data_IF_808910372429
#
_entry.id   IF_808910372429
#
_cell.length_a   1.000
_cell.length_b   1.000
_cell.length_c   1.000
_cell.angle_alpha   90.00
_cell.angle_beta   90.00
_cell.angle_gamma   90.00
#
_symmetry.space_group_name_H-M   'P 1'
#
loop_
_entity.id
_entity.type
_entity.pdbx_description
1 polymer ?
#
# COMPACT_ATOMS: atom_id res chain seq x y z
N UNK A 1 -1.31 -14.19 19.47
CA UNK A 1 -1.20 -14.50 18.10
C UNK A 1 -0.06 -13.84 17.93
N UNK A 2 0.38 -14.49 16.46
CA UNK A 2 1.86 -14.79 16.21
C UNK A 2 1.81 -13.36 14.65
N UNK A 3 2.12 -12.12 15.18
CA UNK A 3 1.71 -11.07 14.31
C UNK A 3 2.87 -11.52 12.74
N UNK A 4 2.38 -10.66 11.58
CA UNK A 4 2.94 -11.45 10.01
C UNK A 4 2.96 -9.99 9.50
N UNK A 5 2.39 -9.24 9.82
CA UNK A 5 2.43 -7.66 9.06
C UNK A 5 2.14 -6.24 10.18
N UNK A 6 2.47 -5.30 9.91
CA UNK A 6 2.48 -4.20 10.83
C UNK A 6 1.76 -3.51 9.49
N UNK A 7 0.24 -2.50 10.36
CA UNK A 7 -0.52 -1.99 9.36
C UNK A 7 -0.06 -0.01 9.82
N UNK A 8 0.54 0.67 8.90
CA UNK A 8 -0.07 2.06 9.59
C UNK A 8 -0.49 3.05 8.91
N UNK A 9 -0.92 4.22 9.38
CA UNK A 9 -2.16 4.84 9.14
C UNK A 9 -1.88 6.63 9.16
N UNK A 10 -1.71 7.01 8.27
CA UNK A 10 -1.33 8.90 8.39
C UNK A 10 0.20 8.67 8.35
N UNK A 11 1.11 7.18 8.49
CA UNK A 11 2.62 7.79 9.43
C UNK A 11 2.89 6.99 10.61
N UNK A 12 1.70 6.74 10.92
CA UNK A 12 1.85 6.30 12.23
C UNK A 12 1.66 4.70 12.86
N UNK A 13 2.05 4.12 13.86
CA UNK A 13 1.72 2.96 13.94
C UNK A 13 0.05 2.62 14.17
N UNK A 14 -0.39 1.75 13.61
CA UNK A 14 -2.13 1.34 13.91
C UNK A 14 -1.94 0.18 14.32
N UNK A 15 -1.68 -0.94 13.85
CA UNK A 15 -2.01 -2.28 14.43
C UNK A 15 -0.48 -2.87 13.70
N UNK A 16 -0.92 -4.51 14.93
CA UNK A 16 -0.24 -5.97 14.08
C UNK A 16 -1.76 -6.41 14.04
N UNK A 17 -1.66 -6.82 12.53
CA UNK A 17 -2.37 -8.12 11.89
C UNK A 17 -2.07 -9.34 11.53
N UNK A 18 -2.85 -10.43 12.36
CA UNK A 18 -2.67 -11.77 11.59
C UNK A 18 -3.96 -12.07 10.92
N UNK A 19 -3.71 -13.17 11.07
CA UNK A 19 -4.66 -14.18 9.43
C UNK A 19 -5.95 -13.95 9.85
N UNK A 20 -6.85 -13.41 10.55
CA UNK A 20 -8.16 -13.94 10.83
C UNK A 20 -8.53 -12.23 10.67
N UNK A 21 -7.96 -11.36 9.90
CA UNK A 21 -8.29 -9.99 9.71
C UNK A 21 -8.96 -10.05 8.21
N UNK A 22 -9.96 -9.77 7.49
CA UNK A 22 -11.33 -9.96 6.60
C UNK A 22 -11.04 -8.35 6.36
N UNK A 23 -11.62 -8.59 5.06
CA UNK A 23 -11.39 -6.99 4.05
C UNK A 23 -12.27 -6.09 4.74
N UNK A 24 -12.69 -5.90 5.80
CA UNK A 24 -14.01 -5.04 6.01
C UNK A 24 -12.39 -3.87 7.67
N UNK A 25 -11.43 -5.09 7.68
CA UNK A 25 -10.47 -4.48 8.17
C UNK A 25 -9.57 -3.08 7.73
N UNK A 26 -9.54 -3.25 6.22
CA UNK A 26 -8.66 -2.66 5.48
C UNK A 26 -9.83 -1.40 4.80
N UNK A 27 -11.60 -1.91 4.79
CA UNK A 27 -11.98 -0.92 4.24
C UNK A 27 -12.30 0.63 5.30
N UNK A 28 -12.56 0.15 6.10
CA UNK A 28 -12.52 0.82 7.12
C UNK A 28 -12.05 2.47 7.45
N UNK A 29 -10.66 2.00 7.58
CA UNK A 29 -9.78 3.52 7.46
C UNK A 29 -9.54 3.77 5.64
N UNK A 30 -9.51 2.69 4.88
CA UNK A 30 -9.44 3.80 3.89
C UNK A 30 -10.69 4.16 3.41
N UNK A 31 -11.73 4.31 3.64
CA UNK A 31 -13.28 4.95 3.41
C UNK A 31 -13.09 6.34 4.47
N UNK A 32 -12.58 6.33 4.77
CA UNK A 32 -12.74 7.60 5.53
C UNK A 32 -10.83 8.93 5.19
N UNK A 33 -10.50 8.11 4.57
CA UNK A 33 -9.27 9.07 3.89
C UNK A 33 -9.54 10.34 2.99
N UNK A 34 -9.30 11.11 3.88
CA UNK A 34 -9.73 12.55 2.70
C UNK A 34 -8.52 13.50 2.18
N UNK A 35 -7.54 12.65 1.80
CA UNK A 35 -6.08 13.42 1.85
C UNK A 35 -5.97 14.53 2.12
N UNK A 36 -6.04 14.90 3.67
CA UNK A 36 -5.71 15.85 4.09
C UNK A 36 -4.84 15.21 5.21
N UNK A 37 -5.46 15.24 6.39
CA UNK A 37 -4.97 14.63 7.68
C UNK A 37 -4.70 13.18 7.76
N UNK A 38 -6.03 12.51 6.77
CA UNK A 38 -6.36 11.06 6.38
C UNK A 38 -6.00 11.10 5.02
N UNK A 39 -4.68 10.54 4.60
CA UNK A 39 -4.32 10.31 3.49
C UNK A 39 -3.34 8.91 3.19
N UNK A 40 -3.09 8.17 4.05
CA UNK A 40 -2.15 7.01 3.84
C UNK A 40 -2.44 6.02 4.71
N UNK A 41 -2.34 4.70 3.96
CA UNK A 41 -2.20 3.70 5.03
C UNK A 41 -1.35 2.68 3.93
N UNK A 42 -0.45 2.18 4.94
CA UNK A 42 0.69 0.83 4.59
C UNK A 42 0.58 -0.26 5.15
N UNK A 43 0.66 -1.41 4.22
CA UNK A 43 0.99 -2.86 5.22
C UNK A 43 2.20 -3.13 5.42
N UNK A 44 3.13 -3.28 6.07
CA UNK A 44 4.65 -4.20 5.71
C UNK A 44 4.50 -5.36 5.83
N UNK A 45 5.31 -6.10 5.19
CA UNK A 45 5.66 -7.70 5.37
C UNK A 45 6.76 -8.03 6.88
N UNK A 46 6.60 -8.56 7.79
CA UNK A 46 7.27 -8.49 8.82
C UNK A 46 8.32 -10.05 8.63
N UNK A 47 9.19 -10.22 8.45
CA UNK A 47 9.74 -11.15 7.87
C UNK A 47 10.23 -12.03 8.48
N UNK A 48 10.58 -12.03 10.17
CA UNK A 48 10.07 -12.82 11.15
C UNK A 48 8.74 -12.69 12.11
N UNK A 49 8.21 -13.11 12.49
CA UNK A 49 6.62 -12.73 13.62
C UNK A 49 7.39 -12.60 14.93
N UNK A 50 7.13 -11.14 15.36
CA UNK A 50 7.72 -10.83 16.65
C UNK A 50 7.08 -9.67 16.90
N UNK A 51 7.02 -8.86 17.65
CA UNK A 51 6.50 -7.64 18.10
C UNK A 51 7.37 -6.62 17.91
N UNK A 52 6.60 -5.71 17.26
CA UNK A 52 7.75 -4.40 16.71
C UNK A 52 8.86 -4.18 17.46
N UNK A 53 8.51 -3.98 18.82
CA UNK A 53 9.75 -3.82 19.42
C UNK A 53 10.65 -4.40 19.89
N UNK A 54 10.67 -5.51 19.54
CA UNK A 54 11.59 -6.87 19.87
C UNK A 54 12.35 -6.70 18.40
N UNK A 55 12.43 -6.16 17.49
CA UNK A 55 12.98 -6.53 16.08
C UNK A 55 14.36 -5.65 16.20
N UNK A 56 15.38 -6.68 15.87
CA UNK A 56 16.78 -5.91 15.91
C UNK A 56 16.61 -4.52 14.33
N UNK A 57 17.58 -3.86 14.36
CA UNK A 57 17.77 -2.89 13.09
C UNK A 57 17.81 -3.62 11.88
N UNK A 58 18.62 -5.02 12.32
CA UNK A 58 18.40 -5.80 10.97
C UNK A 58 16.69 -6.26 10.47
N UNK A 59 16.51 -6.41 11.28
CA UNK A 59 15.02 -6.95 10.89
C UNK A 59 13.90 -6.20 10.36
N UNK A 60 14.22 -5.02 11.17
CA UNK A 60 13.77 -3.92 11.06
C UNK A 60 13.69 -3.08 9.37
N UNK A 61 15.03 -2.89 9.36
CA UNK A 61 15.79 -2.83 7.76
C UNK A 61 14.97 -3.94 6.61
N UNK A 62 15.04 -5.05 6.95
CA UNK A 62 14.69 -6.13 6.22
C UNK A 62 12.68 -5.93 6.03
N UNK A 63 12.00 -5.76 7.62
CA UNK A 63 10.57 -5.13 6.99
C UNK A 63 10.18 -4.45 6.17
N UNK A 64 10.76 -3.18 6.11
CA UNK A 64 10.85 -2.14 5.07
C UNK A 64 10.84 -2.74 3.54
N UNK A 65 11.26 -3.94 3.17
CA UNK A 65 11.38 -4.38 1.62
C UNK A 65 10.18 -4.72 0.85
N UNK A 66 9.15 -5.25 1.74
CA UNK A 66 7.99 -5.75 1.38
C UNK A 66 6.83 -4.86 1.74
N UNK A 67 5.97 -4.79 1.08
CA UNK A 67 4.97 -3.64 1.50
C UNK A 67 4.04 -3.65 0.50
N UNK A 68 2.60 -3.55 0.95
CA UNK A 68 1.73 -2.38 -0.02
C UNK A 68 1.21 -0.94 0.33
N UNK A 69 0.72 0.00 -0.22
CA UNK A 69 0.65 0.98 0.21
C UNK A 69 -0.40 2.18 -0.48
N UNK A 70 -1.17 2.95 -0.66
CA UNK A 70 -1.70 3.71 -0.91
C UNK A 70 -1.53 5.35 -0.22
N UNK A 71 -2.15 6.04 -0.85
CA UNK A 71 -1.89 7.56 -0.69
C UNK A 71 -3.12 8.41 -1.55
N UNK A 72 -4.06 9.07 -0.78
CA UNK A 72 -5.24 10.13 -1.51
C UNK A 72 -6.67 10.32 -0.60
N UNK A 73 -7.65 10.08 -1.42
CA UNK A 73 -8.75 10.08 -0.76
C UNK A 73 -9.46 9.20 -1.11
N UNK A 74 -10.71 8.63 -0.18
CA UNK A 74 -11.42 7.74 -0.09
C UNK A 74 -12.18 7.56 -1.47
N UNK A 75 -12.11 8.24 -2.32
CA UNK A 75 -12.72 8.51 -4.02
C UNK A 75 -11.90 8.87 -4.80
N UNK A 76 -10.52 8.52 -4.36
CA UNK A 76 -9.18 8.62 -5.37
C UNK A 76 -8.03 8.33 -4.53
N UNK A 77 -7.08 7.72 -4.64
CA UNK A 77 -6.14 7.24 -4.35
C UNK A 77 -5.52 6.43 -5.24
N UNK A 78 -3.76 6.74 -5.08
CA UNK A 78 -2.88 5.40 -6.03
C UNK A 78 -2.50 4.53 -5.04
N UNK A 79 -1.68 3.06 -5.44
CA UNK A 79 -2.07 2.10 -4.88
C UNK A 79 -0.20 1.51 -5.40
N UNK A 80 0.46 1.70 -4.62
CA UNK A 80 1.84 1.03 -4.79
C UNK A 80 2.29 -0.12 -4.06
N UNK A 81 3.38 -0.97 -4.76
CA UNK A 81 3.48 -2.40 -4.21
C UNK A 81 5.34 -2.34 -4.27
N UNK A 82 5.78 -2.76 -2.91
CA UNK A 82 7.09 -3.08 -2.96
C UNK A 82 7.28 -4.49 -2.90
N UNK A 83 8.29 -5.04 -3.73
CA UNK A 83 8.79 -6.72 -4.00
C UNK A 83 10.16 -6.63 -3.91
N UNK A 84 10.40 -7.66 -3.26
CA UNK A 84 11.87 -7.96 -3.44
C UNK A 84 11.62 -9.31 -4.64
N UNK A 85 12.60 -8.60 -5.70
CA UNK A 85 13.00 -9.50 -7.04
C UNK A 85 14.55 -9.43 -7.20
N UNK A 86 14.49 -11.12 -7.37
CA UNK A 86 15.90 -11.03 -7.05
C UNK A 86 17.34 -10.69 -5.96
N UNK A 87 16.77 -10.61 -5.02
CA UNK A 87 17.43 -9.60 -3.69
C UNK A 87 17.27 -8.13 -3.79
N UNK A 88 16.91 -7.71 -4.76
CA UNK A 88 16.47 -6.44 -5.30
C UNK A 88 15.48 -5.57 -4.96
N UNK A 89 14.94 -4.71 -3.75
CA UNK A 89 13.48 -3.97 -3.92
C UNK A 89 13.29 -3.39 -4.81
N UNK A 90 12.35 -3.46 -5.52
CA UNK A 90 11.38 -2.89 -6.84
C UNK A 90 10.34 -2.38 -6.16
N UNK A 91 10.14 -1.13 -6.62
CA UNK A 91 8.89 -0.11 -6.33
C UNK A 91 7.88 -0.48 -7.93
N UNK A 92 6.42 -0.80 -7.56
CA UNK A 92 5.43 -0.45 -8.55
C UNK A 92 3.99 0.48 -8.05
N UNK A 93 3.66 1.20 -8.98
CA UNK A 93 2.53 1.67 -8.97
C UNK A 93 1.35 0.40 -9.63
N UNK A 94 0.28 0.63 -9.27
CA UNK A 94 -0.77 -0.72 -9.39
C UNK A 94 -1.61 0.01 -10.27
N UNK A 95 -2.22 -0.66 -11.39
CA UNK A 95 -3.33 -0.04 -12.18
C UNK A 95 -4.01 -0.92 -12.68
N UNK A 96 -5.19 -0.56 -13.11
CA UNK A 96 -5.80 -1.73 -13.92
C UNK A 96 -5.03 -2.13 -15.29
N UNK A 97 -5.73 -2.70 -15.80
CA UNK A 97 -5.39 -3.24 -17.52
C UNK A 97 -5.74 -2.10 -18.16
N UNK A 98 -4.56 -1.57 -19.19
CA UNK A 98 -5.14 -0.74 -20.10
C UNK A 98 -4.55 0.09 -20.78
N UNK A 99 -4.32 1.08 -21.97
CA UNK A 99 -2.92 1.38 -22.64
C UNK A 99 -2.88 2.78 -21.55
N UNK A 100 -0.84 3.13 -21.55
CA UNK A 100 -1.03 3.82 -20.60
C UNK A 100 -0.16 4.72 -21.83
N UNK A 101 -0.48 5.76 -22.48
CA UNK A 101 -0.16 6.36 -24.03
C UNK A 101 0.53 7.98 -22.92
N UNK A 102 1.60 8.60 -23.37
CA UNK A 102 1.60 10.00 -22.87
C UNK A 102 2.22 10.27 -21.45
N UNK A 103 2.23 11.13 -20.75
CA UNK A 103 2.94 11.36 -19.53
C UNK A 103 1.63 11.25 -18.57
N UNK A 104 1.50 10.89 -17.29
CA UNK A 104 0.91 10.62 -15.93
C UNK A 104 0.38 12.15 -15.79
N UNK A 105 -1.12 12.18 -15.58
CA UNK A 105 -2.24 13.48 -16.08
C UNK A 105 -2.69 13.63 -14.46
N UNK A 106 -3.13 12.54 -14.29
CA UNK A 106 -4.07 13.01 -13.15
C UNK A 106 -3.44 12.74 -11.66
N UNK A 107 -3.76 13.99 -11.04
CA UNK A 107 -3.43 14.63 -9.63
C UNK A 107 -3.56 14.05 -8.54
N UNK A 108 -3.22 12.76 -7.62
CA UNK A 108 -3.59 13.04 -6.35
C UNK A 108 -2.36 13.78 -5.64
N UNK A 109 -3.57 14.28 -4.90
CA UNK A 109 -2.80 15.26 -3.64
C UNK A 109 -3.20 15.29 -2.45
N UNK A 110 -2.03 14.91 -1.55
CA UNK A 110 -2.08 14.77 -0.08
C UNK A 110 -1.38 14.94 0.92
N UNK A 111 -1.53 14.93 2.02
CA UNK A 111 -0.40 15.43 3.27
C UNK A 111 -0.99 17.17 2.89
N UNK A 112 -2.36 17.70 3.29
CA UNK A 112 -2.81 18.76 3.08
C UNK A 112 -2.37 19.56 2.32
N UNK A 113 -2.45 18.73 1.32
CA UNK A 113 -2.05 19.65 -0.32
C UNK A 113 -0.46 19.79 -0.50
N UNK A 114 0.30 19.41 0.21
CA UNK A 114 1.86 19.34 0.14
C UNK A 114 2.76 18.42 -0.40
N UNK A 115 2.04 17.12 -0.91
CA UNK A 115 2.71 16.19 -1.70
C UNK A 115 1.75 16.24 -3.25
N UNK A 116 2.10 15.66 -4.39
CA UNK A 116 0.93 15.45 -5.56
C UNK A 116 1.63 15.07 -6.09
N UNK A 117 1.33 13.52 -6.93
CA UNK A 117 1.62 12.61 -7.54
C UNK A 117 0.90 12.92 -8.90
N UNK A 118 1.79 12.54 -9.99
CA UNK A 118 0.66 12.65 -11.22
C UNK A 118 0.95 10.77 -11.54
N UNK A 119 -0.34 10.24 -11.82
CA UNK A 119 -0.81 9.28 -12.13
C UNK A 119 -1.46 8.83 -13.48
N UNK A 120 -1.39 7.76 -13.95
CA UNK A 120 -2.44 7.41 -15.04
C UNK A 120 -3.80 7.19 -14.46
N UNK A 121 -5.20 7.26 -15.39
CA UNK A 121 -6.49 7.58 -15.11
C UNK A 121 -6.46 5.88 -14.52
N UNK A 122 -5.82 4.63 -15.17
CA UNK A 122 -6.01 3.41 -14.70
C UNK A 122 -5.46 3.16 -13.32
N UNK A 123 -4.52 3.78 -12.90
CA UNK A 123 -3.84 3.80 -11.71
C UNK A 123 -4.47 4.65 -10.41
N UNK A 124 -5.68 5.02 -10.83
CA UNK A 124 -6.92 5.41 -9.55
C UNK A 124 -7.62 4.52 -8.88
N UNK A 125 -7.58 4.64 -7.89
CA UNK A 125 -8.96 3.80 -7.03
C UNK A 125 -9.84 4.16 -5.91
N UNK A 126 -10.90 3.58 -5.89
CA UNK A 126 -11.80 4.08 -4.69
C UNK A 126 -11.27 3.41 -3.27
N UNK A 127 -11.81 3.69 -2.47
CA UNK A 127 -11.71 2.80 -1.03
C UNK A 127 -12.13 1.51 -0.74
N UNK A 128 -13.00 0.96 -1.48
CA UNK A 128 -13.48 -0.43 -2.17
C UNK A 128 -12.56 -1.10 -2.70
N UNK A 129 -12.07 -0.40 -3.77
CA UNK A 129 -11.10 -1.58 -4.63
C UNK A 129 -9.79 -2.00 -4.25
N UNK A 130 -9.43 -0.21 -3.26
CA UNK A 130 -7.75 -0.34 -2.41
C UNK A 130 -7.87 -1.40 -1.28
N UNK A 131 -9.65 -1.41 -0.46
CA UNK A 131 -9.68 -2.63 0.05
C UNK A 131 -9.00 -4.02 -0.26
N UNK A 132 -9.68 -3.86 -1.77
CA UNK A 132 -9.05 -5.38 -2.31
C UNK A 132 -7.90 -5.95 -2.27
N UNK A 133 -7.30 -5.22 -2.69
CA UNK A 133 -5.74 -4.93 -2.71
C UNK A 133 -5.22 -5.09 -1.48
N UNK A 134 -5.54 -4.51 -0.88
CA UNK A 134 -4.67 -4.53 0.38
C UNK A 134 -5.17 -5.92 1.24
N UNK A 135 -6.28 -6.83 1.45
CA UNK A 135 -6.56 -8.07 1.63
C UNK A 135 -5.88 -8.80 0.23
N UNK A 136 -6.04 -8.86 -0.55
CA UNK A 136 -5.50 -9.42 -1.38
C UNK A 136 -3.67 -9.86 -1.01
N UNK A 137 -3.28 -8.92 -0.97
CA UNK A 137 -1.79 -8.56 -0.29
C UNK A 137 -1.39 -9.24 1.32
N UNK A 138 -2.51 -8.86 2.19
CA UNK A 138 -2.71 -9.85 3.66
C UNK A 138 -2.48 -11.12 3.12
N UNK A 139 -3.13 -11.81 2.48
CA UNK A 139 -3.59 -13.18 2.12
C UNK A 139 -2.16 -14.03 1.40
N UNK A 140 -1.86 -13.00 0.39
CA UNK A 140 -0.76 -13.81 -0.38
C UNK A 140 0.34 -13.15 -0.59
N UNK A 141 0.29 -12.05 -0.51
CA UNK A 141 1.68 -10.84 -0.40
C UNK A 141 2.07 -10.59 -2.00
N UNK A 142 0.73 -10.66 -2.86
CA UNK A 142 0.59 -10.41 -4.06
C UNK A 142 -0.34 -9.54 -4.23
N UNK A 143 -0.65 -8.69 -5.34
CA UNK A 143 -1.89 -8.22 -6.11
C UNK A 143 -2.85 -9.38 -6.74
N UNK A 144 -4.02 -9.37 -7.06
CA UNK A 144 -4.81 -9.93 -7.96
C UNK A 144 -4.24 -9.87 -9.00
N UNK A 145 -4.92 -11.19 -9.84
CA UNK A 145 -4.76 -10.95 -11.27
C UNK A 145 -5.56 -10.50 -12.39
N UNK A 146 -5.04 -9.72 -13.31
CA UNK A 146 -6.02 -8.29 -13.59
C UNK A 146 -5.48 -6.99 -13.81
N UNK A 147 -4.61 -6.78 -12.90
CA UNK A 147 -3.81 -5.73 -12.85
C UNK A 147 -2.92 -5.63 -12.81
N UNK A 148 -2.27 -4.40 -13.62
CA UNK A 148 -0.18 -4.03 -14.44
C UNK A 148 0.10 -3.33 -13.42
N UNK A 149 1.40 -4.31 -13.17
CA UNK A 149 2.53 -3.24 -12.69
C UNK A 149 3.25 -2.22 -13.53
N UNK A 150 3.20 -0.81 -13.38
CA UNK A 150 4.77 -0.10 -12.89
C UNK A 150 5.76 0.58 -12.91
N UNK A 151 6.65 0.40 -12.73
CA UNK A 151 8.29 0.33 -12.16
C UNK A 151 8.29 1.74 -11.98
N UNK A 152 8.29 2.30 -10.68
CA UNK A 152 8.29 3.73 -10.16
C UNK A 152 9.73 3.78 -9.49
N UNK A 153 10.64 2.81 -9.64
CA UNK A 153 11.70 2.95 -8.72
C UNK A 153 12.79 3.38 -9.38
N UNK A 154 14.01 3.56 -8.75
CA UNK A 154 15.30 3.50 -9.51
C UNK A 154 15.89 2.01 -10.30
#
# INVERSE_FOLDING_TARGET
MITSQILTYSGELEAAIDSGNGLSYFLAPLSVLDGNENFSLNLMHMPTPKWPEDLTPAETKEMGRSYIQCAGSADAMTCEISKVIDGVQKLFTIGHAGPREGEPTVPITYHNGEMTLYIYPTEVFDASEAAELFFSYHKTQDIPAGYELRHIGP
#
